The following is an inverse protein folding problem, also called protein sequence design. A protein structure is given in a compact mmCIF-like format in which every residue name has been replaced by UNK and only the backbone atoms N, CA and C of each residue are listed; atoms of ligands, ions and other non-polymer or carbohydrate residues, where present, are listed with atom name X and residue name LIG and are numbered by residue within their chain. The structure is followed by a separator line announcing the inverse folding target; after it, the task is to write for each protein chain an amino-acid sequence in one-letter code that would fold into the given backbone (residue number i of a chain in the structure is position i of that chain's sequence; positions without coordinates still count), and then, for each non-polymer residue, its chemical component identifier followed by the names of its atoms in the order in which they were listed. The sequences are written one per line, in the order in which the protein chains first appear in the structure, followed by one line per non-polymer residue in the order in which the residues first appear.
data_IF_586791146786
#
_entry.id   IF_586791146786
#
_cell.length_a   1.000
_cell.length_b   1.000
_cell.length_c   1.000
_cell.angle_alpha   90.00
_cell.angle_beta   90.00
_cell.angle_gamma   90.00
#
_symmetry.space_group_name_H-M   'P 1'
#
loop_
_entity.id
_entity.type
_entity.pdbx_description
1 polymer ?
#
# COMPACT_ATOMS: atom_id res chain seq x y z
N UNK A 1 -1.92 35.42 -12.80
CA UNK A 1 -2.96 34.49 -12.17
C UNK A 1 -2.66 32.88 -12.30
N UNK A 2 -2.59 32.65 -10.92
CA UNK A 2 -2.81 31.25 -10.43
C UNK A 2 -4.27 30.64 -10.58
N UNK A 3 -5.06 30.29 -11.67
CA UNK A 3 -6.39 29.99 -11.56
C UNK A 3 -6.20 28.85 -10.48
N UNK A 4 -6.80 29.21 -9.33
CA UNK A 4 -6.75 27.68 -8.44
C UNK A 4 -7.66 27.26 -9.46
N UNK A 5 -7.08 25.97 -9.36
CA UNK A 5 -7.63 24.81 -9.78
C UNK A 5 -9.37 24.24 -9.14
N UNK A 6 -10.42 23.91 -9.55
CA UNK A 6 -11.59 23.72 -8.64
C UNK A 6 -12.28 22.90 -8.99
N UNK A 7 -12.04 21.23 -8.72
CA UNK A 7 -12.54 20.11 -8.91
C UNK A 7 -14.15 19.96 -8.78
N UNK A 8 -14.77 19.54 -10.13
CA UNK A 8 -15.87 19.69 -10.35
C UNK A 8 -16.48 18.62 -9.38
N UNK A 9 -15.63 17.26 -9.07
CA UNK A 9 -16.32 16.44 -7.74
C UNK A 9 -15.65 16.80 -6.93
N UNK A 10 -16.91 17.30 -6.14
CA UNK A 10 -16.92 17.72 -4.22
C UNK A 10 -15.78 16.56 -3.63
N UNK A 11 -15.47 16.78 -2.48
CA UNK A 11 -15.11 16.19 -1.54
C UNK A 11 -16.49 16.37 -0.32
N UNK A 12 -17.16 15.22 0.29
CA UNK A 12 -17.95 15.49 1.29
C UNK A 12 -17.67 16.27 2.17
N UNK A 13 -17.90 17.51 3.59
CA UNK A 13 -17.67 17.79 4.14
C UNK A 13 -15.95 17.68 5.19
N UNK A 14 -15.31 18.98 5.48
CA UNK A 14 -13.82 18.54 6.37
C UNK A 14 -14.80 17.11 7.68
N UNK A 15 -16.01 17.91 8.54
CA UNK A 15 -15.80 17.10 9.45
C UNK A 15 -16.67 15.75 9.29
N UNK A 16 -17.23 15.55 8.14
CA UNK A 16 -18.02 14.43 7.85
C UNK A 16 -16.51 13.53 7.72
N UNK A 17 -15.61 13.68 7.10
CA UNK A 17 -13.91 12.61 6.21
C UNK A 17 -13.73 12.97 7.98
N UNK A 18 -13.48 13.68 8.56
CA UNK A 18 -12.82 13.31 10.45
C UNK A 18 -13.74 12.38 11.16
N UNK A 19 -14.58 12.48 10.90
CA UNK A 19 -16.11 11.29 11.51
C UNK A 19 -15.54 9.96 10.84
N UNK A 20 -15.42 10.13 9.73
CA UNK A 20 -15.71 8.74 8.90
C UNK A 20 -14.19 7.78 9.02
N UNK A 21 -13.25 8.88 9.01
CA UNK A 21 -11.90 8.28 9.53
C UNK A 21 -11.74 7.28 10.96
N UNK A 22 -12.46 8.66 11.71
CA UNK A 22 -12.87 7.77 13.32
C UNK A 22 -13.98 6.45 13.48
N UNK A 23 -14.49 6.44 12.68
CA UNK A 23 -14.93 5.25 12.69
C UNK A 23 -14.04 4.12 12.01
N UNK A 24 -13.45 4.21 10.57
CA UNK A 24 -12.94 3.69 10.35
C UNK A 24 -11.65 3.05 11.25
N UNK A 25 -10.76 4.06 12.08
CA UNK A 25 -10.12 3.79 12.92
C UNK A 25 -10.81 2.90 14.01
N UNK A 26 -12.05 3.11 14.26
CA UNK A 26 -12.59 2.24 15.63
C UNK A 26 -12.82 0.56 15.11
N UNK A 27 -13.50 0.28 13.69
CA UNK A 27 -13.52 -0.70 12.92
C UNK A 27 -12.35 -1.17 12.73
N UNK A 28 -11.02 -0.82 12.51
CA UNK A 28 -9.61 -1.39 12.48
C UNK A 28 -9.46 -2.05 13.66
N UNK A 29 -9.26 -1.54 14.83
CA UNK A 29 -8.74 -2.43 16.15
C UNK A 29 -9.41 -3.03 16.95
N UNK A 30 -11.04 -3.72 16.02
CA UNK A 30 -11.69 -4.44 16.60
C UNK A 30 -11.21 -5.51 15.57
N UNK A 31 -11.21 -5.42 14.82
CA UNK A 31 -10.88 -6.54 13.63
C UNK A 31 -10.34 -7.74 13.72
N UNK A 32 -11.29 -8.83 14.01
CA UNK A 32 -10.86 -10.09 14.68
C UNK A 32 -10.74 -11.46 13.21
N UNK A 33 -10.76 -12.57 13.68
CA UNK A 33 -11.09 -13.48 12.62
C UNK A 33 -11.46 -14.76 14.08
N UNK A 34 -12.07 -14.71 14.66
CA UNK A 34 -12.56 -15.23 16.28
C UNK A 34 -12.85 -17.05 15.95
N UNK A 35 -13.65 -16.60 14.33
CA UNK A 35 -14.40 -18.66 13.83
C UNK A 35 -13.03 -19.04 13.11
N UNK A 36 -11.64 -18.83 12.61
CA UNK A 36 -10.66 -18.67 12.26
C UNK A 36 -11.02 -19.31 10.77
N UNK A 37 -12.24 -18.98 10.27
CA UNK A 37 -12.69 -18.83 8.88
C UNK A 37 -11.82 -18.51 7.97
N UNK A 38 -10.76 -17.20 8.20
CA UNK A 38 -9.96 -16.86 6.80
C UNK A 38 -8.33 -17.14 7.34
N UNK A 39 -8.24 -18.04 8.21
CA UNK A 39 -6.56 -18.56 8.49
C UNK A 39 -5.95 -19.09 7.44
N UNK A 40 -4.99 -18.74 6.97
CA UNK A 40 -4.05 -19.42 5.93
C UNK A 40 -3.63 -20.61 6.35
N UNK A 41 -3.77 -21.52 5.73
CA UNK A 41 -3.27 -22.61 5.60
C UNK A 41 -1.66 -23.07 4.98
N UNK A 42 -0.37 -23.03 5.62
CA UNK A 42 0.36 -23.19 4.46
C UNK A 42 1.09 -24.57 5.11
N UNK A 43 0.62 -26.01 4.68
CA UNK A 43 1.28 -27.21 5.31
C UNK A 43 0.99 -27.15 6.50
N UNK A 44 -0.17 -26.67 7.25
CA UNK A 44 -0.13 -26.92 8.79
C UNK A 44 0.38 -25.03 9.60
N UNK A 45 0.61 -24.69 8.64
CA UNK A 45 1.08 -23.38 9.28
C UNK A 45 0.05 -22.26 9.22
N UNK A 46 -1.01 -22.13 10.09
CA UNK A 46 -1.76 -21.49 10.15
C UNK A 46 -1.32 -19.83 10.22
N UNK A 47 -1.42 -18.79 9.51
CA UNK A 47 -1.57 -17.71 9.24
C UNK A 47 -2.79 -16.74 9.41
N UNK A 48 -3.01 -16.25 10.30
CA UNK A 48 -3.80 -15.11 10.51
C UNK A 48 -3.42 -13.74 9.94
N UNK A 49 -4.11 -13.28 8.44
CA UNK A 49 -4.09 -11.93 8.10
C UNK A 49 -4.98 -11.32 8.79
N UNK A 50 -6.33 -11.06 9.59
CA UNK A 50 -7.12 -10.43 9.52
C UNK A 50 -7.14 -9.71 11.00
N UNK A 51 -6.93 -10.47 11.74
CA UNK A 51 -7.27 -9.94 13.41
C UNK A 51 -5.87 -8.45 13.34
N UNK A 52 -6.42 -7.69 14.04
CA UNK A 52 -5.58 -6.42 14.03
C UNK A 52 -4.55 -6.68 15.09
N UNK A 53 -4.46 -7.78 15.88
CA UNK A 53 -3.06 -8.09 16.41
C UNK A 53 -2.09 -8.87 16.40
N UNK A 54 -1.74 -9.17 14.93
CA UNK A 54 -1.32 -9.93 14.22
C UNK A 54 0.09 -9.10 13.51
N UNK A 55 1.59 -9.45 13.78
CA UNK A 55 2.26 -8.73 13.15
C UNK A 55 2.47 -9.49 11.74
N UNK A 56 1.53 -8.45 10.51
CA UNK A 56 1.97 -8.97 9.11
C UNK A 56 1.87 -7.85 8.66
N UNK A 57 1.58 -7.50 6.92
CA UNK A 57 1.31 -7.09 6.17
C UNK A 57 0.06 -6.24 6.48
N UNK A 58 -1.13 -6.75 6.25
CA UNK A 58 -2.47 -5.83 6.54
C UNK A 58 -1.89 -4.70 7.67
N UNK A 59 -1.51 -4.95 8.94
CA UNK A 59 -1.39 -4.66 10.16
C UNK A 59 -0.11 -3.63 9.62
N UNK A 60 0.45 -4.17 9.55
CA UNK A 60 1.64 -3.11 8.69
C UNK A 60 0.93 -1.72 7.85
N UNK A 61 0.58 -1.55 6.61
CA UNK A 61 -0.63 -0.56 6.03
C UNK A 61 -1.30 -0.09 6.95
N UNK A 62 -2.14 -0.83 7.67
CA UNK A 62 -2.99 -0.34 8.98
C UNK A 62 -2.49 1.21 9.98
N UNK A 63 -0.89 0.51 10.46
CA UNK A 63 -0.13 1.87 11.34
C UNK A 63 0.25 2.66 10.40
N UNK A 64 0.73 2.46 9.33
CA UNK A 64 1.38 3.38 8.38
C UNK A 64 0.30 4.29 8.36
N UNK A 65 -0.94 4.17 7.55
CA UNK A 65 -2.26 5.09 7.15
C UNK A 65 -2.79 5.70 8.65
N UNK A 66 -3.07 4.70 10.20
CA UNK A 66 -3.08 5.04 11.25
C UNK A 66 -1.81 6.52 11.76
N UNK A 67 -0.47 6.40 11.43
CA UNK A 67 0.38 7.16 12.15
C UNK A 67 0.41 8.08 10.87
N UNK A 68 0.28 8.32 9.63
CA UNK A 68 0.05 9.38 8.54
C UNK A 68 -1.18 10.59 9.05
N UNK A 69 -2.51 9.70 9.91
CA UNK A 69 -2.94 10.21 9.61
C UNK A 69 -2.96 11.14 11.12
N UNK A 70 -2.28 10.68 12.00
CA UNK A 70 -1.77 11.42 13.17
C UNK A 70 -0.67 12.48 12.85
N UNK A 71 0.21 12.22 12.05
CA UNK A 71 1.28 13.16 11.71
C UNK A 71 0.54 14.39 11.02
N UNK A 72 -0.40 14.48 9.86
CA UNK A 72 -1.18 15.52 9.31
C UNK A 72 -2.62 16.11 10.33
N UNK A 73 -3.27 15.41 10.90
CA UNK A 73 -3.88 15.98 12.04
C UNK A 73 -3.68 15.93 13.60
N UNK A 74 -3.06 15.79 14.25
CA UNK A 74 -2.49 15.76 15.46
C UNK A 74 -3.46 14.56 16.32
N UNK A 75 -3.94 14.00 15.34
CA UNK A 75 -4.92 13.14 16.47
C UNK A 75 -4.18 12.05 17.14
N UNK A 76 -4.29 12.53 18.49
CA UNK A 76 -3.64 11.61 19.48
C UNK A 76 -4.24 9.52 19.77
N UNK A 77 -5.45 9.90 19.31
CA UNK A 77 -6.39 8.39 19.16
C UNK A 77 -5.42 7.58 18.71
N UNK A 78 -4.99 8.35 16.87
CA UNK A 78 -3.98 7.31 16.34
C UNK A 78 -2.75 7.18 16.80
N UNK A 79 -2.37 8.04 17.42
CA UNK A 79 -0.85 7.60 17.76
C UNK A 79 -1.35 6.78 18.82
N UNK A 80 -1.70 6.84 19.74
CA UNK A 80 -2.07 5.68 20.94
C UNK A 80 -2.53 4.30 19.89
N UNK A 81 -2.92 3.76 19.14
CA UNK A 81 -3.18 2.81 18.44
C UNK A 81 -2.32 2.37 18.14
N UNK A 82 -0.93 3.12 17.22
CA UNK A 82 0.18 2.58 16.91
C UNK A 82 1.39 2.07 18.10
N UNK A 83 1.54 3.10 19.06
CA UNK A 83 1.92 2.63 19.96
C UNK A 83 1.83 1.63 21.07
N UNK A 84 0.65 1.88 21.00
CA UNK A 84 -0.16 0.58 22.09
C UNK A 84 0.14 -0.95 21.06
N UNK A 85 -0.05 -1.05 19.79
CA UNK A 85 0.05 -1.85 18.95
C UNK A 85 1.98 -2.30 18.72
N UNK A 86 2.41 -1.61 19.42
CA UNK A 86 4.27 -1.83 18.85
C UNK A 86 4.75 -2.45 20.42
N UNK A 87 3.89 -1.60 21.15
CA UNK A 87 4.49 -2.02 22.75
C UNK A 87 3.72 -3.53 23.15
N UNK A 88 2.23 -4.01 22.51
CA UNK A 88 2.44 -4.91 22.68
C UNK A 88 2.95 -6.50 21.81
N UNK A 89 3.19 -5.75 20.94
CA UNK A 89 4.04 -6.64 19.74
C UNK A 89 5.59 -7.00 20.01
N UNK A 90 6.23 -6.33 20.35
CA UNK A 90 7.76 -6.38 20.97
C UNK A 90 7.66 -6.79 22.45
N UNK A 91 6.84 -7.00 23.21
CA UNK A 91 6.58 -7.95 24.21
C UNK A 91 6.51 -9.28 24.16
N UNK A 92 5.98 -9.43 22.96
CA UNK A 92 5.77 -11.11 22.71
C UNK A 92 7.16 -11.68 21.57
N UNK A 93 7.70 -10.66 20.81
CA UNK A 93 8.81 -10.47 20.05
C UNK A 93 8.24 -10.86 18.58
N UNK A 94 9.08 -10.71 17.49
CA UNK A 94 9.20 -10.03 16.15
C UNK A 94 9.38 -11.65 15.60
N UNK A 95 7.99 -12.05 14.40
CA UNK A 95 7.61 -12.49 13.94
C UNK A 95 9.14 -13.14 13.04
N UNK A 96 9.51 -14.37 12.32
CA UNK A 96 9.41 -14.41 11.31
C UNK A 96 10.01 -13.53 10.13
N UNK A 97 11.03 -13.47 9.24
CA UNK A 97 11.27 -12.27 8.22
C UNK A 97 10.94 -12.73 7.16
N UNK A 98 10.04 -11.97 6.58
CA UNK A 98 9.76 -12.07 4.86
C UNK A 98 8.88 -10.71 4.56
N UNK A 99 8.41 -10.92 3.45
CA UNK A 99 8.40 -9.62 2.42
C UNK A 99 7.31 -8.78 3.04
N UNK A 100 6.39 -9.85 3.79
CA UNK A 100 4.82 -9.23 4.36
C UNK A 100 5.34 -8.59 5.61
N UNK A 101 5.87 -9.43 6.71
CA UNK A 101 6.43 -9.13 8.07
C UNK A 101 7.19 -7.70 8.25
N UNK A 102 7.90 -7.16 6.98
CA UNK A 102 8.22 -6.33 7.17
C UNK A 102 7.74 -5.07 6.74
N UNK A 103 6.31 -5.06 6.36
CA UNK A 103 5.84 -4.03 6.69
C UNK A 103 5.29 -2.45 7.34
N UNK A 104 5.20 -3.55 8.54
CA UNK A 104 4.99 -2.25 9.89
C UNK A 104 6.38 -1.41 10.23
N UNK A 105 7.38 -2.10 9.55
CA UNK A 105 9.11 -1.54 9.95
C UNK A 105 8.70 -0.07 9.07
N UNK A 106 7.70 0.44 8.31
CA UNK A 106 7.62 1.65 7.87
C UNK A 106 6.95 2.55 9.12
N UNK A 107 5.89 2.32 10.05
CA UNK A 107 5.32 2.81 10.11
C UNK A 107 6.12 2.84 11.99
N UNK A 108 7.39 2.37 12.12
CA UNK A 108 8.37 2.22 13.25
C UNK A 108 9.09 3.06 13.02
N UNK A 109 9.97 2.95 11.80
CA UNK A 109 10.45 4.20 11.24
C UNK A 109 10.20 5.37 11.34
N UNK A 110 9.34 5.94 11.04
CA UNK A 110 8.49 6.84 10.94
C UNK A 110 8.01 7.83 12.71
N UNK A 111 8.20 6.59 13.11
CA UNK A 111 7.52 7.02 14.53
C UNK A 111 9.00 6.97 14.97
N UNK A 112 10.03 6.28 15.28
CA UNK A 112 11.14 6.73 15.82
C UNK A 112 11.73 7.83 15.10
N UNK A 113 11.52 8.52 13.95
CA UNK A 113 12.06 9.49 13.09
C UNK A 113 11.62 10.96 14.65
N UNK A 114 10.09 10.76 14.75
CA UNK A 114 9.69 11.86 15.33
C UNK A 114 9.36 11.75 16.68
N UNK A 115 10.04 10.46 17.63
CA UNK A 115 9.96 10.64 18.94
C UNK A 115 11.20 9.68 19.44
N UNK A 116 12.41 9.80 18.62
CA UNK A 116 13.78 9.24 19.06
C UNK A 116 13.68 7.72 19.84
N UNK A 117 12.62 7.23 20.20
CA UNK A 117 13.13 5.73 21.27
C UNK A 117 13.29 4.86 20.90
N UNK A 118 14.73 4.98 21.34
CA UNK A 118 16.08 4.05 21.18
C UNK A 118 15.24 2.58 21.20
N UNK A 119 14.22 2.46 21.42
CA UNK A 119 14.03 1.07 21.76
C UNK A 119 13.49 0.09 20.24
N UNK A 120 13.17 1.18 19.22
CA UNK A 120 13.24 0.88 18.04
C UNK A 120 14.39 0.55 17.11
N UNK A 121 15.21 1.25 17.42
CA UNK A 121 16.59 1.17 16.29
C UNK A 121 17.04 -0.69 16.10
N UNK A 122 16.66 -1.13 17.29
CA UNK A 122 17.34 -2.85 17.16
C UNK A 122 16.50 -3.44 15.96
N UNK A 123 15.25 -3.11 16.35
CA UNK A 123 14.43 -3.74 14.82
C UNK A 123 14.69 -3.21 14.00
N UNK A 124 14.47 -1.70 13.59
CA UNK A 124 14.93 -1.03 12.20
C UNK A 124 16.33 -1.63 11.53
N UNK A 125 17.27 -1.31 12.23
CA UNK A 125 18.98 -1.91 11.88
C UNK A 125 18.65 -3.58 11.77
N UNK A 126 18.12 -4.49 12.39
CA UNK A 126 18.16 -6.36 12.35
C UNK A 126 17.74 -6.65 10.72
N UNK A 127 16.57 -5.52 10.50
CA UNK A 127 15.05 -6.08 9.91
C UNK A 127 15.87 -5.88 8.30
N UNK A 128 16.24 -4.01 8.22
CA UNK A 128 16.76 -3.67 7.35
C UNK A 128 18.38 -4.63 6.93
N UNK A 129 18.91 -5.33 7.67
CA UNK A 129 20.04 -5.91 7.64
C UNK A 129 19.79 -7.44 7.17
N UNK A 130 18.57 -7.74 7.31
CA UNK A 130 17.87 -9.01 6.85
C UNK A 130 17.64 -8.65 5.55
N UNK A 131 16.89 -7.68 5.19
CA UNK A 131 16.45 -7.37 3.64
C UNK A 131 18.21 -7.13 2.73
N UNK A 132 19.05 -6.21 3.26
CA UNK A 132 19.94 -6.73 2.34
C UNK A 132 20.77 -7.76 2.01
N UNK A 133 21.15 -9.06 3.20
CA UNK A 133 22.20 -9.82 3.13
C UNK A 133 21.15 -11.11 3.26
N UNK A 134 20.36 -11.29 4.01
CA UNK A 134 19.61 -12.58 3.74
C UNK A 134 18.30 -13.02 3.02
N UNK A 135 17.43 -11.84 2.64
CA UNK A 135 16.27 -11.82 1.80
C UNK A 135 17.09 -12.26 0.66
N UNK A 136 16.45 -13.65 -0.17
CA UNK A 136 16.76 -14.66 -1.04
C UNK A 136 16.59 -13.55 -2.43
N UNK A 137 17.18 -13.08 -3.70
CA UNK A 137 17.22 -12.76 -4.51
C UNK A 137 16.88 -13.57 -5.91
N UNK A 138 16.24 -13.17 -6.59
CA UNK A 138 15.90 -13.67 -7.74
C UNK A 138 16.66 -12.96 -9.00
N UNK A 139 17.39 -13.60 -10.33
CA UNK A 139 17.97 -13.13 -11.15
C UNK A 139 17.94 -11.71 -11.60
N UNK A 140 18.78 -10.94 -11.87
CA UNK A 140 18.95 -9.41 -11.76
C UNK A 140 18.53 -9.30 -10.17
N UNK A 141 19.19 -9.64 -9.57
CA UNK A 141 18.58 -9.48 -7.86
C UNK A 141 17.91 -8.92 -7.28
N UNK A 142 16.63 -8.73 -8.11
CA UNK A 142 15.37 -8.73 -7.30
C UNK A 142 15.05 -9.30 -5.81
N UNK A 143 14.58 -8.90 -5.27
CA UNK A 143 14.03 -9.12 -4.09
C UNK A 143 12.85 -9.90 -4.71
N UNK A 144 13.08 -11.55 -3.86
CA UNK A 144 11.87 -12.27 -4.40
C UNK A 144 10.97 -12.46 -3.50
N UNK A 145 9.46 -12.53 -3.79
CA UNK A 145 8.74 -12.31 -2.84
C UNK A 145 8.44 -13.49 -2.03
N UNK A 146 9.12 -13.67 -1.19
CA UNK A 146 9.26 -14.59 -0.01
C UNK A 146 8.38 -14.38 1.47
N UNK A 147 7.22 -15.33 1.60
CA UNK A 147 5.86 -15.30 2.49
C UNK A 147 6.18 -16.35 3.72
N UNK A 148 4.99 -16.15 4.28
CA UNK A 148 4.76 -17.54 5.07
C UNK A 148 4.79 -19.20 4.16
N UNK A 149 4.40 -18.69 3.27
CA UNK A 149 3.70 -19.52 2.13
C UNK A 149 4.86 -20.45 1.50
N UNK A 150 4.87 -20.62 0.35
CA UNK A 150 5.82 -21.56 -0.66
C UNK A 150 6.78 -19.99 -1.04
N UNK A 151 7.56 -20.64 -0.90
CA UNK A 151 9.59 -20.00 -1.15
C UNK A 151 9.11 -18.80 -2.66
N UNK A 152 8.11 -18.91 -3.47
CA UNK A 152 8.28 -17.94 -4.59
C UNK A 152 8.94 -17.57 -5.27
N UNK A 153 9.97 -18.86 -5.36
CA UNK A 153 11.33 -18.97 -6.22
C UNK A 153 11.36 -18.08 -7.40
N UNK A 154 12.29 -17.27 -8.00
CA UNK A 154 12.61 -16.64 -8.93
C UNK A 154 10.84 -15.72 -9.39
N UNK A 155 10.54 -14.82 -8.36
CA UNK A 155 9.15 -14.65 -8.65
C UNK A 155 9.17 -12.95 -7.96
N UNK A 156 8.73 -12.03 -8.50
CA UNK A 156 8.84 -10.83 -8.06
C UNK A 156 7.47 -10.26 -8.74
N UNK A 157 6.90 -9.61 -7.20
CA UNK A 157 5.80 -9.08 -7.34
C UNK A 157 5.29 -7.53 -6.80
N UNK A 158 4.27 -6.66 -6.90
CA UNK A 158 4.16 -5.75 -7.41
C UNK A 158 4.13 -4.96 -5.35
N UNK A 159 3.32 -5.71 -5.08
CA UNK A 159 3.39 -5.09 -3.14
C UNK A 159 4.75 -5.25 -2.43
N UNK A 160 5.78 -5.85 -3.07
CA UNK A 160 7.02 -5.81 -2.99
C UNK A 160 7.93 -4.44 -2.27
N UNK A 161 7.06 -3.68 -2.88
CA UNK A 161 7.86 -2.35 -3.49
C UNK A 161 7.19 -2.12 -2.03
N UNK A 162 5.99 -1.65 -1.69
CA UNK A 162 5.11 -1.29 -0.42
C UNK A 162 5.84 -2.09 0.83
N UNK A 163 6.18 -3.34 0.88
CA UNK A 163 5.84 -3.86 2.04
C UNK A 163 7.58 -4.08 2.53
N UNK A 164 8.29 -4.27 1.32
CA UNK A 164 9.74 -4.51 1.77
C UNK A 164 10.85 -3.14 1.38
N UNK A 165 10.70 -2.67 0.12
CA UNK A 165 11.33 -1.30 -0.37
C UNK A 165 11.20 -0.52 0.39
N UNK A 166 10.26 -0.34 0.50
CA UNK A 166 9.88 1.12 1.32
C UNK A 166 10.21 1.39 2.44
N UNK A 167 9.93 0.21 3.87
CA UNK A 167 10.42 0.16 4.89
C UNK A 167 11.89 0.70 4.45
N UNK A 168 12.74 -0.11 3.65
CA UNK A 168 14.28 -0.08 3.54
C UNK A 168 14.53 1.20 3.12
N UNK A 169 14.30 1.88 2.55
CA UNK A 169 14.54 2.74 1.63
C UNK A 169 14.62 4.17 3.23
N UNK A 170 13.22 4.23 3.83
CA UNK A 170 13.23 4.77 5.11
C UNK A 170 14.20 4.84 6.19
N UNK A 171 14.65 3.11 6.19
CA UNK A 171 15.48 3.23 7.21
C UNK A 171 16.78 3.55 6.74
N UNK A 172 17.01 3.80 5.51
CA UNK A 172 18.29 4.06 5.46
C UNK A 172 18.12 4.95 5.16
N UNK A 173 17.58 5.96 4.96
CA UNK A 173 17.98 7.86 5.40
C UNK A 173 17.52 7.92 6.85
N UNK A 174 16.73 7.37 7.16
CA UNK A 174 16.84 7.77 8.81
C UNK A 174 18.45 7.43 9.79
N UNK A 175 18.85 6.37 9.43
CA UNK A 175 19.64 5.92 9.65
C UNK A 175 21.62 6.07 9.52
N UNK A 176 21.20 6.73 8.17
CA UNK A 176 22.45 7.22 6.82
C UNK A 176 22.90 6.66 6.31
N UNK A 177 22.24 4.64 6.40
CA UNK A 177 22.96 4.01 5.53
C UNK A 177 22.62 3.74 4.07
N UNK A 178 23.55 4.26 2.81
CA UNK A 178 23.31 4.72 1.45
C UNK A 178 23.08 3.19 1.08
N UNK A 179 23.89 2.21 1.40
CA UNK A 179 23.57 0.97 1.00
C UNK A 179 22.30 0.35 0.64
N UNK A 180 21.19 1.01 1.55
CA UNK A 180 19.95 0.81 2.39
C UNK A 180 19.37 1.43 0.91
N UNK A 181 19.78 2.52 0.99
CA UNK A 181 19.24 3.48 -0.38
C UNK A 181 19.07 2.98 -1.72
N UNK A 182 20.64 3.11 -1.87
CA UNK A 182 20.85 2.29 -3.48
C UNK A 182 20.59 0.97 -3.77
N UNK A 183 20.01 0.06 -2.74
CA UNK A 183 19.59 -0.93 -2.99
C UNK A 183 17.94 -0.76 -3.21
N UNK A 184 17.60 0.28 -2.41
CA UNK A 184 15.79 0.22 -2.34
C UNK A 184 16.01 1.20 -4.14
N UNK A 185 16.99 2.19 -4.52
CA UNK A 185 16.66 2.67 -5.97
C UNK A 185 16.96 1.59 -6.74
N UNK A 186 17.62 0.68 -7.01
CA UNK A 186 17.60 -0.90 -7.81
C UNK A 186 16.04 -1.21 -7.84
N UNK A 187 15.80 -1.92 -6.59
CA UNK A 187 14.52 -2.67 -6.41
C UNK A 187 13.47 -1.84 -7.27
N UNK A 188 13.20 -0.06 -6.86
CA UNK A 188 12.32 0.28 -8.04
C UNK A 188 12.58 -0.51 -9.34
N UNK A 189 14.03 -0.03 -10.13
CA UNK A 189 14.25 -0.02 -11.31
C UNK A 189 13.70 -1.41 -12.00
N UNK A 190 14.02 -2.17 -11.19
CA UNK A 190 13.89 -4.06 -11.75
C UNK A 190 12.83 -4.43 -11.07
N UNK A 191 11.84 -3.85 -10.77
CA UNK A 191 10.21 -3.82 -10.57
C UNK A 191 9.74 -2.99 -11.80
N UNK A 192 9.78 -2.28 -12.14
CA UNK A 192 9.51 -1.28 -13.33
C UNK A 192 9.77 -1.88 -14.34
N UNK A 193 11.18 -3.05 -14.63
CA UNK A 193 11.81 -3.34 -16.14
C UNK A 193 10.62 -4.53 -15.89
N UNK A 194 10.04 -5.19 -15.28
CA UNK A 194 9.67 -6.54 -15.25
C UNK A 194 7.73 -6.44 -15.25
N UNK A 195 7.15 -5.40 -13.96
CA UNK A 195 6.02 -5.53 -13.80
C UNK A 195 5.19 -4.27 -15.17
N UNK A 196 5.98 -3.19 -15.08
CA UNK A 196 5.06 -2.57 -15.86
C UNK A 196 5.05 -2.89 -16.75
N UNK A 197 3.34 -2.77 -17.27
CA UNK A 197 2.56 -3.21 -18.65
C UNK A 197 2.96 -1.78 -19.87
N UNK A 198 3.86 -1.54 -20.78
CA UNK A 198 3.54 -0.41 -21.38
C UNK A 198 3.01 -0.04 -22.54
N UNK A 199 1.89 -1.40 -22.52
CA UNK A 199 0.68 -1.07 -23.94
C UNK A 199 -0.48 -0.40 -22.61
N UNK A 200 -0.81 -0.57 -21.51
CA UNK A 200 -1.87 -0.43 -20.76
C UNK A 200 -1.55 0.91 -19.98
N UNK A 201 -0.20 1.14 -19.51
CA UNK A 201 0.10 1.79 -18.78
C UNK A 201 0.11 1.46 -16.90
N UNK A 202 -0.97 0.29 -16.65
CA UNK A 202 -1.22 -0.35 -15.78
C UNK A 202 0.34 -1.14 -15.41
N UNK A 203 0.32 -2.43 -14.30
CA UNK A 203 1.25 -3.09 -13.99
C UNK A 203 0.21 -3.94 -13.63
N UNK A 204 1.59 -5.93 -14.24
CA UNK A 204 1.39 -6.83 -13.78
C UNK A 204 1.21 -7.44 -12.51
N UNK A 205 0.72 -8.31 -11.77
CA UNK A 205 0.79 -8.63 -10.15
C UNK A 205 1.89 -8.98 -10.23
N UNK A 206 3.02 -9.95 -11.28
CA UNK A 206 3.59 -11.11 -10.58
C UNK A 206 4.80 -11.04 -12.38
N UNK A 207 5.85 -11.52 -11.65
CA UNK A 207 6.85 -11.77 -13.22
C UNK A 207 7.69 -13.05 -12.63
N UNK A 208 8.09 -14.19 -13.20
CA UNK A 208 8.40 -14.93 -13.05
C UNK A 208 9.72 -15.55 -13.71
N UNK A 209 11.62 -15.18 -13.46
CA UNK A 209 12.41 -15.43 -14.16
C UNK A 209 12.53 -16.70 -14.69
N UNK A 210 12.03 -17.96 -13.79
CA UNK A 210 11.70 -19.45 -14.20
C UNK A 210 10.93 -19.60 -15.51
N UNK A 211 9.93 -18.76 -15.69
CA UNK A 211 8.91 -18.86 -16.63
C UNK A 211 9.19 -17.62 -18.05
N UNK A 212 9.82 -16.62 -17.55
CA UNK A 212 10.05 -15.43 -18.33
C UNK A 212 8.39 -15.03 -19.28
N UNK A 213 7.62 -14.93 -18.14
CA UNK A 213 6.38 -14.48 -18.10
C UNK A 213 5.70 -13.70 -17.18
N UNK A 214 4.60 -12.77 -17.15
CA UNK A 214 3.63 -12.08 -16.07
C UNK A 214 2.40 -13.14 -15.64
N UNK A 215 2.74 -14.02 -15.63
CA UNK A 215 1.98 -15.13 -15.24
C UNK A 215 0.47 -15.34 -16.00
N UNK A 216 -0.55 -14.89 -15.28
CA UNK A 216 -2.11 -14.54 -15.63
C UNK A 216 -2.15 -13.18 -17.37
N UNK A 217 -1.36 -12.36 -17.13
CA UNK A 217 -1.09 -11.39 -17.38
C UNK A 217 -1.99 -10.19 -16.64
N UNK A 218 -2.14 -10.37 -15.13
CA UNK A 218 -3.91 -9.70 -14.32
C UNK A 218 -3.24 -8.44 -14.00
N UNK A 219 -3.75 -7.36 -14.50
CA UNK A 219 -3.76 -6.32 -14.05
C UNK A 219 -5.05 -5.94 -13.29
N UNK A 220 -4.39 -6.69 -11.70
CA UNK A 220 -5.16 -6.57 -10.70
C UNK A 220 -5.08 -5.75 -9.95
N UNK A 221 -6.18 -4.79 -9.39
CA UNK A 221 -6.64 -3.70 -8.73
C UNK A 221 -5.79 -3.04 -7.33
N UNK A 222 -5.81 -4.10 -6.63
CA UNK A 222 -5.13 -4.18 -5.29
C UNK A 222 -3.53 -3.72 -5.70
N UNK A 223 -2.87 -4.77 -6.29
CA UNK A 223 -1.83 -4.79 -6.96
C UNK A 223 -0.84 -3.86 -7.52
N UNK A 224 -2.05 -2.71 -8.32
CA UNK A 224 -2.06 -1.65 -9.07
C UNK A 224 -1.98 -0.18 -8.16
N UNK A 225 -2.50 -0.48 -7.13
CA UNK A 225 -2.67 0.12 -6.11
C UNK A 225 -1.68 0.48 -5.61
N UNK A 226 -0.37 -0.60 -5.15
CA UNK A 226 0.41 -0.56 -4.29
C UNK A 226 1.23 0.70 -4.90
N UNK A 227 1.95 0.42 -6.23
CA UNK A 227 2.45 1.39 -7.34
C UNK A 227 1.56 2.75 -6.85
N UNK A 228 0.72 2.68 -7.05
CA UNK A 228 0.17 4.65 -7.22
C UNK A 228 0.37 4.94 -5.83
N UNK A 229 0.34 4.21 -4.93
CA UNK A 229 0.21 4.94 -3.32
C UNK A 229 1.86 4.26 -3.13
N UNK A 230 2.63 4.11 -3.36
CA UNK A 230 4.73 4.04 -3.07
C UNK A 230 5.02 4.92 -3.85
N UNK A 231 4.48 5.26 -4.92
CA UNK A 231 5.58 5.94 -5.52
C UNK A 231 6.07 6.96 -5.51
N UNK A 232 4.69 8.01 -5.38
CA UNK A 232 4.93 9.72 -4.41
C UNK A 232 5.73 9.33 -3.34
N UNK A 233 5.37 8.29 -2.21
CA UNK A 233 6.27 8.12 -1.21
C UNK A 233 7.88 8.11 -0.98
N UNK A 234 7.92 6.85 -1.90
CA UNK A 234 9.41 6.82 -2.46
C UNK A 234 10.22 8.18 -2.50
N UNK A 235 9.78 9.32 -3.58
CA UNK A 235 10.27 10.55 -4.32
C UNK A 235 10.33 11.36 -2.61
N UNK A 236 9.31 11.53 -2.27
CA UNK A 236 9.53 12.11 -0.70
C UNK A 236 10.46 11.41 0.41
N UNK A 237 10.96 10.25 0.57
CA UNK A 237 11.34 9.59 1.47
C UNK A 237 12.74 9.63 1.08
N UNK A 238 12.82 9.18 -0.39
CA UNK A 238 14.35 9.39 -0.72
C UNK A 238 14.89 10.74 -1.14
N UNK A 239 14.17 11.64 -1.05
CA UNK A 239 13.93 13.31 -1.01
C UNK A 239 14.52 13.60 -2.61
N UNK A 240 14.13 12.83 -3.45
CA UNK A 240 14.45 12.86 -5.11
C UNK A 240 14.37 14.05 -5.46
N UNK A 241 14.93 14.84 -6.37
CA UNK A 241 14.70 16.04 -6.99
C UNK A 241 14.53 15.47 -8.38
N UNK A 242 14.34 16.74 -9.23
CA UNK A 242 13.62 16.80 -10.57
C UNK A 242 14.93 16.68 -11.40
N UNK A 243 15.89 16.65 -11.32
CA UNK A 243 17.10 16.35 -11.89
C UNK A 243 18.17 14.80 -11.79
N UNK A 244 17.41 13.91 -10.64
CA UNK A 244 17.63 12.90 -10.98
C UNK A 244 16.57 12.15 -11.53
N UNK A 245 17.44 11.03 -12.35
CA UNK A 245 16.78 9.85 -13.43
C UNK A 245 15.97 9.07 -12.88
N UNK A 246 15.96 8.74 -11.40
CA UNK A 246 15.07 7.69 -11.00
C UNK A 246 13.93 8.56 -10.52
N UNK A 247 13.63 10.06 -9.96
CA UNK A 247 12.68 11.30 -10.06
C UNK A 247 12.02 11.17 -11.50
N UNK A 248 12.68 11.48 -12.74
CA UNK A 248 11.84 11.16 -13.75
C UNK A 248 11.23 9.65 -14.33
N UNK A 249 11.63 8.96 -14.03
CA UNK A 249 11.07 7.49 -14.16
C UNK A 249 10.09 7.57 -13.63
N UNK A 250 9.93 7.55 -12.31
CA UNK A 250 8.98 7.22 -11.24
C UNK A 250 7.74 8.21 -11.47
N UNK A 251 8.00 9.53 -11.75
CA UNK A 251 7.38 10.12 -12.17
C UNK A 251 6.51 10.33 -13.73
N UNK A 252 7.08 9.12 -14.39
CA UNK A 252 6.33 9.10 -15.85
C UNK A 252 5.81 7.85 -15.40
N UNK A 253 6.01 6.82 -15.19
CA UNK A 253 5.44 5.67 -15.10
C UNK A 253 4.55 5.85 -13.96
N UNK A 254 4.10 7.09 -12.55
CA UNK A 254 3.12 7.25 -12.28
C UNK A 254 2.10 8.02 -12.99
N UNK A 255 2.53 8.70 -13.96
CA UNK A 255 1.91 9.65 -14.97
C UNK A 255 1.08 8.26 -15.69
N UNK A 256 1.59 7.67 -16.30
CA UNK A 256 1.07 6.50 -17.62
C UNK A 256 -0.02 5.78 -16.76
N UNK A 257 0.06 5.20 -15.32
CA UNK A 257 -0.68 5.09 -14.48
C UNK A 257 -1.89 5.15 -14.00
N UNK A 258 -1.45 6.81 -13.77
CA UNK A 258 -3.04 7.33 -13.45
C UNK A 258 -3.49 7.67 -14.59
N UNK A 259 -2.98 8.03 -15.60
CA UNK A 259 -4.07 8.13 -17.15
C UNK A 259 -4.52 6.60 -17.53
N UNK A 260 -3.93 6.10 -16.92
CA UNK A 260 -4.77 4.72 -18.06
C UNK A 260 -5.62 4.48 -16.11
N UNK A 261 -6.05 4.68 -15.23
CA UNK A 261 -6.61 4.72 -14.30
C UNK A 261 -7.90 5.29 -14.60
N UNK A 262 -7.44 6.66 -14.97
CA UNK A 262 -8.71 7.86 -14.88
C UNK A 262 -9.97 7.73 -16.01
N UNK A 263 -8.86 6.39 -17.48
CA UNK A 263 -9.92 6.10 -18.62
C UNK A 263 -10.92 4.70 -17.97
N UNK A 264 -10.48 4.07 -17.34
CA UNK A 264 -11.00 2.49 -16.64
C UNK A 264 -11.44 2.96 -15.07
N UNK A 265 -12.01 4.08 -14.78
CA UNK A 265 -12.86 4.18 -13.38
C UNK A 265 -14.28 4.43 -13.81
N UNK A 266 -14.45 3.03 -12.89
CA UNK A 266 -16.31 3.16 -13.13
C UNK A 266 -17.41 4.05 -13.41
N UNK A 267 -18.39 4.16 -12.99
CA UNK A 267 -19.35 5.36 -13.05
C UNK A 267 -19.32 5.93 -11.26
N UNK A 268 -19.33 4.61 -10.47
CA UNK A 268 -19.21 4.34 -8.65
C UNK A 268 -17.86 5.26 -8.46
N UNK A 269 -17.22 5.37 -9.08
CA UNK A 269 -15.50 5.80 -9.10
C UNK A 269 -14.66 5.43 -8.57
N UNK A 270 -15.03 3.78 -7.77
CA UNK A 270 -14.28 2.79 -7.73
C UNK A 270 -13.61 1.96 -9.24
N UNK A 271 -12.71 0.91 -8.86
CA UNK A 271 -12.28 -0.23 -10.22
C UNK A 271 -12.52 -1.01 -9.95
N UNK A 272 -12.52 -2.16 -11.00
CA UNK A 272 -13.07 -3.25 -10.60
C UNK A 272 -11.90 -3.95 -10.65
N UNK A 273 -11.93 -4.99 -10.04
CA UNK A 273 -10.46 -5.97 -9.54
C UNK A 273 -10.02 -6.15 -10.58
N UNK A 274 -10.57 -6.48 -11.76
CA UNK A 274 -9.27 -6.68 -12.97
C UNK A 274 -9.40 -5.14 -13.25
N UNK A 275 -8.38 -4.18 -13.54
CA UNK A 275 -9.03 -2.89 -13.77
C UNK A 275 -9.35 -2.55 -15.22
N UNK A 276 -9.08 -3.84 -16.50
CA UNK A 276 -9.54 -3.39 -17.49
C UNK A 276 -10.88 -4.46 -17.63
N UNK A 277 -11.16 -4.99 -16.85
CA UNK A 277 -12.08 -6.08 -17.23
C UNK A 277 -13.53 -5.22 -16.05
N UNK A 278 -14.42 -4.58 -17.55
CA UNK A 278 -16.10 -4.66 -16.49
C UNK A 278 -16.97 -5.48 -16.00
N UNK A 279 -16.43 -6.70 -16.20
CA UNK A 279 -17.17 -7.63 -15.71
C UNK A 279 -17.09 -8.47 -14.33
N UNK A 280 -15.77 -8.37 -13.85
CA UNK A 280 -15.47 -8.59 -12.81
C UNK A 280 -15.89 -7.51 -11.59
N UNK A 281 -15.90 -7.98 -10.40
CA UNK A 281 -16.29 -7.01 -9.30
C UNK A 281 -16.03 -5.74 -8.89
N UNK A 282 -16.52 -4.70 -8.59
CA UNK A 282 -15.44 -3.66 -8.24
C UNK A 282 -15.27 -4.21 -6.71
N UNK A 283 -13.36 -3.40 -6.44
CA UNK A 283 -12.93 -3.70 -5.47
C UNK A 283 -12.29 -2.19 -4.83
N UNK A 284 -13.28 -1.83 -3.36
CA UNK A 284 -13.06 -1.35 -2.84
C UNK A 284 -11.65 -0.80 -1.86
N UNK A 285 -10.66 -1.38 -1.70
CA UNK A 285 -9.35 -1.37 -1.07
C UNK A 285 -8.41 -0.88 -1.84
N UNK A 286 -8.66 -1.47 -2.98
CA UNK A 286 -7.49 -0.84 -4.48
C UNK A 286 -7.90 0.44 -4.58
N UNK A 287 -9.56 0.69 -5.06
CA UNK A 287 -9.52 1.89 -5.13
C UNK A 287 -9.22 3.21 -3.96
N UNK A 288 -9.28 2.27 -2.54
CA UNK A 288 -8.82 3.69 -1.59
C UNK A 288 -7.56 3.97 -1.79
N UNK A 289 -6.69 2.91 -2.16
CA UNK A 289 -4.97 3.27 -2.68
C UNK A 289 -4.63 4.17 -3.23
N UNK A 290 -5.46 3.73 -4.85
CA UNK A 290 -5.52 4.62 -6.02
C UNK A 290 -5.82 5.81 -5.47
N UNK A 291 -7.06 6.30 -4.51
CA UNK A 291 -7.11 7.55 -4.55
C UNK A 291 -6.38 8.29 -3.79
N UNK A 292 -5.82 7.63 -2.84
CA UNK A 292 -4.74 8.37 -1.92
C UNK A 292 -3.39 8.59 -2.76
N UNK A 293 -3.37 7.85 -3.88
CA UNK A 293 -1.75 7.83 -4.64
C UNK A 293 -2.37 9.18 -5.71
N UNK A 294 -3.04 9.09 -6.46
CA UNK A 294 -3.17 9.88 -7.15
C UNK A 294 -3.58 11.44 -6.44
N UNK A 295 -3.97 11.82 -5.42
CA UNK A 295 -4.48 12.66 -4.92
C UNK A 295 -3.21 13.46 -4.46
N UNK A 296 -2.15 12.31 -3.93
CA UNK A 296 -0.81 12.59 -3.29
C UNK A 296 0.28 13.22 -4.61
N UNK A 297 -0.36 12.64 -5.56
CA UNK A 297 0.52 13.40 -6.79
C UNK A 297 -0.02 14.59 -7.19
N UNK A 298 -1.55 14.59 -7.22
CA UNK A 298 -2.13 16.19 -7.78
C UNK A 298 -1.39 17.02 -6.62
N UNK A 299 -1.53 16.87 -5.16
CA UNK A 299 -0.93 17.63 -4.39
C UNK A 299 0.74 18.38 -4.36
N UNK A 300 1.90 16.96 -4.84
CA UNK A 300 3.16 17.49 -4.75
C UNK A 300 3.32 17.54 -6.10
N UNK A 301 2.19 17.85 -6.62
CA UNK A 301 2.16 18.36 -8.39
C UNK A 301 3.04 17.78 -9.51
N UNK A 302 3.17 16.06 -9.10
CA UNK A 302 3.02 15.13 -10.61
C UNK A 302 2.38 15.18 -11.25
N UNK A 303 0.99 15.23 -11.15
CA UNK A 303 0.66 15.35 -12.42
C UNK A 303 -0.26 16.38 -12.25
N UNK A 304 -1.47 16.54 -13.63
CA UNK A 304 -2.21 17.53 -13.75
C UNK A 304 -3.47 17.83 -12.77
N UNK A 305 -3.53 18.86 -11.99
CA UNK A 305 -4.67 18.71 -11.39
C UNK A 305 -5.89 18.50 -11.51
N UNK A 306 -6.45 18.37 -13.03
CA UNK A 306 -7.57 17.66 -12.55
C UNK A 306 -7.80 16.46 -12.56
N UNK A 307 -6.69 15.41 -12.53
CA UNK A 307 -6.93 14.19 -11.54
C UNK A 307 -7.10 14.14 -10.38
N UNK A 308 -7.51 15.72 -9.84
CA UNK A 308 -8.17 15.37 -8.44
C UNK A 308 -9.74 14.94 -8.57
N UNK A 309 -10.57 15.39 -9.59
CA UNK A 309 -11.74 14.99 -10.22
C UNK A 309 -11.82 13.25 -10.23
N UNK A 310 -10.79 12.49 -10.39
CA UNK A 310 -10.73 10.90 -10.27
C UNK A 310 -10.40 10.57 -8.76
N UNK A 311 -9.36 11.60 -8.10
CA UNK A 311 -9.37 11.42 -6.88
C UNK A 311 -10.79 11.30 -6.04
N UNK A 312 -11.52 12.49 -5.90
CA UNK A 312 -12.29 12.84 -5.12
C UNK A 312 -13.45 11.70 -5.79
N UNK A 313 -13.60 11.13 -7.16
CA UNK A 313 -14.98 10.46 -7.43
C UNK A 313 -14.55 8.91 -6.98
N UNK A 314 -13.73 8.52 -6.73
CA UNK A 314 -12.58 7.42 -6.05
C UNK A 314 -13.00 7.43 -4.19
N UNK A 315 -12.53 8.64 -3.79
CA UNK A 315 -12.89 8.63 -2.19
C UNK A 315 -14.64 8.72 -1.76
N UNK A 316 -15.51 9.16 -3.08
CA UNK A 316 -16.69 9.29 -2.79
C UNK A 316 -17.64 7.86 -3.06
N UNK A 317 -16.89 7.12 -3.67
CA UNK A 317 -16.89 5.66 -4.08
C UNK A 317 -16.69 4.69 -2.90
N UNK A 318 -15.55 4.60 -2.70
CA UNK A 318 -14.93 4.40 -1.16
C UNK A 318 -15.97 4.93 -0.20
N UNK A 319 -16.36 5.39 -0.01
CA UNK A 319 -17.39 6.12 0.98
C UNK A 319 -18.62 5.36 1.27
N UNK A 320 -19.47 5.24 -0.04
CA UNK A 320 -20.59 4.55 -0.11
C UNK A 320 -20.71 3.48 0.09
N UNK A 321 -19.25 2.53 -0.07
CA UNK A 321 -19.02 0.77 0.78
C UNK A 321 -18.96 0.84 2.06
N UNK A 322 -18.72 2.16 2.80
CA UNK A 322 -18.84 2.42 4.05
C UNK A 322 -20.21 2.11 5.04
N UNK A 323 -20.28 0.49 5.89
CA UNK A 323 -21.69 0.65 6.58
C UNK A 323 -21.34 1.85 8.20
N UNK A 324 -22.40 1.41 8.93
CA UNK A 324 -22.77 2.64 10.23
C UNK A 324 -21.13 2.00 11.41
N UNK A 325 -20.80 1.55 11.11
CA UNK A 325 -19.82 1.08 11.70
C UNK A 325 -18.13 0.97 11.45
N UNK A 326 -18.41 1.50 10.39
CA UNK A 326 -16.16 1.61 9.26
C UNK A 326 -16.25 0.16 8.98
N UNK A 327 -17.29 -0.68 8.78
CA UNK A 327 -17.02 -1.50 7.84
C UNK A 327 -16.79 -1.43 6.48
N UNK A 328 -15.92 -1.52 5.29
CA UNK A 328 -16.22 -1.73 4.51
C UNK A 328 -16.38 -3.01 3.62
N UNK A 329 -17.83 -2.83 2.65
CA UNK A 329 -17.96 -3.99 1.81
C UNK A 329 -16.88 -3.74 0.45
N UNK A 330 -16.71 -5.01 -0.50
CA UNK A 330 -16.13 -4.85 -1.70
C UNK A 330 -14.45 -5.13 -1.36
N UNK A 331 -14.20 -5.58 -0.04
CA UNK A 331 -13.01 -5.73 0.00
C UNK A 331 -12.48 -6.84 -0.24
N UNK A 332 -11.63 -7.82 -1.40
CA UNK A 332 -11.26 -8.81 -1.46
C UNK A 332 -9.72 -9.40 -0.46
N UNK A 333 -10.42 -10.64 -0.13
CA UNK A 333 -9.13 -11.42 0.83
C UNK A 333 -7.67 -11.21 0.42
N UNK A 334 -6.87 -11.64 0.82
CA UNK A 334 -5.70 -11.58 0.70
C UNK A 334 -5.37 -13.03 -1.07
N UNK A 335 -4.81 -12.39 -1.83
CA UNK A 335 -4.70 -12.81 -2.88
C UNK A 335 -3.10 -13.37 -3.84
N UNK A 336 -3.33 -14.54 -3.90
CA UNK A 336 -1.56 -14.52 -4.64
C UNK A 336 -1.85 -14.54 -6.09
N UNK A 337 -0.56 -14.76 -6.47
CA UNK A 337 -0.44 -15.11 -8.26
C UNK A 337 -1.22 -16.37 -8.35
N UNK A 338 -1.71 -16.57 -9.76
CA UNK A 338 -1.89 -17.41 -10.60
C UNK A 338 -1.98 -17.18 -11.82
N UNK A 339 -2.46 -18.41 -13.08
CA UNK A 339 -2.13 -18.62 -14.27
C UNK A 339 -3.28 -18.09 -14.95
N UNK A 340 -4.71 -17.79 -13.92
CA UNK A 340 -5.83 -17.82 -14.76
C UNK A 340 -6.45 -16.12 -14.32
N UNK A 341 -7.04 -15.42 -15.25
CA UNK A 341 -7.85 -14.27 -14.77
C UNK A 341 -8.99 -14.80 -13.75
N UNK A 342 -9.96 -16.08 -14.36
CA UNK A 342 -11.09 -16.10 -13.45
C UNK A 342 -10.67 -16.30 -11.75
N UNK A 343 -9.30 -16.58 -11.30
CA UNK A 343 -9.08 -16.63 -10.28
C UNK A 343 -9.26 -15.20 -9.24
N UNK A 344 -8.68 -13.83 -10.02
CA UNK A 344 -9.09 -12.88 -9.51
C UNK A 344 -10.08 -12.47 -9.55
N UNK A 345 -11.40 -12.44 -10.66
CA UNK A 345 -12.73 -12.45 -10.60
C UNK A 345 -13.32 -13.00 -9.67
N UNK A 346 -13.09 -14.05 -8.99
CA UNK A 346 -13.67 -15.22 -7.94
C UNK A 346 -13.03 -14.84 -6.51
N UNK A 347 -12.29 -14.20 -6.11
CA UNK A 347 -11.76 -14.08 -4.87
C UNK A 347 -12.88 -13.19 -4.07
N UNK A 348 -13.11 -14.15 -3.09
CA UNK A 348 -14.06 -14.04 -1.41
C UNK A 348 -13.71 -12.90 -1.25
N UNK A 349 -14.77 -11.34 -0.81
CA UNK A 349 -14.69 -10.16 -0.38
C UNK A 349 -15.38 -10.50 1.45
N UNK A 350 -14.30 -9.79 2.25
CA UNK A 350 -15.28 -9.82 3.63
C UNK A 350 -13.99 -8.50 4.28
N UNK A 351 -14.98 -8.31 5.39
CA UNK A 351 -14.17 -6.94 6.17
C UNK A 351 -12.22 -8.01 6.17
N UNK A 352 -11.81 -6.66 5.90
CA UNK A 352 -10.13 -6.60 6.30
C UNK A 352 -9.48 -5.93 6.29
N UNK A 353 -8.60 -5.78 7.39
CA UNK A 353 -7.76 -4.66 7.57
C UNK A 353 -7.22 -3.96 6.87
N UNK A 354 -6.42 -3.46 5.84
CA UNK A 354 -6.22 -3.13 4.72
C UNK A 354 -7.31 -2.28 3.76
N UNK A 355 -8.40 -2.77 3.95
CA UNK A 355 -9.71 -2.01 3.48
C UNK A 355 -9.64 -0.70 4.27
N UNK A 356 -9.98 -0.79 5.71
CA UNK A 356 -10.07 0.12 6.69
C UNK A 356 -8.91 0.97 6.76
N UNK A 357 -7.54 0.44 6.09
CA UNK A 357 -6.51 1.49 6.34
C UNK A 357 -6.31 2.37 5.32
N UNK A 358 -6.26 1.42 4.03
CA UNK A 358 -6.42 2.12 3.07
C UNK A 358 -7.15 3.26 2.68
N UNK A 359 -8.27 3.17 3.44
CA UNK A 359 -9.48 4.13 3.34
C UNK A 359 -8.93 5.22 4.40
N UNK A 360 -8.27 4.75 5.51
CA UNK A 360 -7.72 6.04 6.52
C UNK A 360 -6.88 6.63 6.00
N UNK A 361 -5.84 6.18 4.85
CA UNK A 361 -4.81 7.04 4.49
C UNK A 361 -5.83 7.54 3.25
N UNK A 362 -6.40 7.58 2.51
CA UNK A 362 -6.73 7.87 1.42
C UNK A 362 -8.02 9.33 2.10
N UNK A 363 -8.51 9.06 2.85
CA UNK A 363 -9.58 10.29 3.66
C UNK A 363 -8.36 11.56 4.22
N UNK A 364 -7.39 10.53 4.63
CA UNK A 364 -6.36 11.74 5.70
C UNK A 364 -6.03 12.42 4.32
N UNK A 365 -5.33 11.69 3.47
CA UNK A 365 -4.98 12.83 2.12
C UNK A 365 -5.85 13.72 1.68
N UNK A 366 -7.39 13.39 1.78
CA UNK A 366 -8.50 14.21 1.23
C UNK A 366 -8.86 15.33 2.42
N UNK A 367 -8.08 15.02 3.81
CA UNK A 367 -8.37 16.40 4.53
C UNK A 367 -7.23 17.43 3.95
N UNK A 368 -6.22 17.07 3.23
CA UNK A 368 -4.98 18.22 2.65
C UNK A 368 -5.91 19.33 1.84
N UNK A 369 -7.13 18.66 0.84
CA UNK A 369 -7.62 19.91 0.15
C UNK A 369 -8.53 20.96 0.97
N UNK A 370 -8.65 20.68 2.29
CA UNK A 370 -9.21 21.59 3.18
C UNK A 370 -7.95 23.06 3.62
N UNK A 371 -7.10 22.51 3.13
CA UNK A 371 -5.81 24.06 4.02
C UNK A 371 -5.52 25.17 2.96
#
# INVERSE_FOLDING_TARGET
METTYNPAVKLPPKETLEKDIALLLNCLTKIDDASGEYLLDFDGLKVDDKSWCVWNWPQGIGLFGTYMNYRITGNEKALRIVKDWFEARMQEGAPSKNINTMAPLLAMAFLYEDTQDSRYVPYLERWAEWAMNDLTRTEERGFQHVTYGPAHTQQLWDDTLMMTVLPLAKIGMLLGRDEYVQEARYQLMVHIKYLADRETGLWFHGWSFERRDNFADALWCRGNCWITISFPLFIEVLGLKKDDALYELLVQTLRAQIKALAEYQDESGLWHTLINDPSSYLETSGSAGMAFGILKAVHKRYVDPSYENVANKAINGVLSQMGDHGQLKNVSVGTGLEDNLDYYRNIATTDMPYGQSLSVLALTEALVSYC
#
